data_IF_481799519487
#
_entry.id   IF_481799519487
#
_cell.length_a   1.000
_cell.length_b   1.000
_cell.length_c   1.000
_cell.angle_alpha   90.00
_cell.angle_beta   90.00
_cell.angle_gamma   90.00
#
_symmetry.space_group_name_H-M   'P 1'
#
loop_
_entity.id
_entity.type
_entity.pdbx_description
1 polymer ?
#
# COMPACT_ATOMS: atom_id res chain seq x y z
N UNK A 1 -13.24 -10.12 -5.10
CA UNK A 1 -13.44 -8.76 -4.26
C UNK A 1 -13.25 -7.74 -5.01
N UNK A 2 -14.45 -6.42 -4.93
CA UNK A 2 -14.52 -5.27 -6.08
C UNK A 2 -13.67 -4.41 -5.59
N UNK A 3 -12.90 -3.37 -6.79
CA UNK A 3 -12.22 -2.68 -6.05
C UNK A 3 -12.89 -1.33 -5.27
N UNK A 4 -13.95 -1.35 -5.24
CA UNK A 4 -13.91 -0.75 -3.94
C UNK A 4 -13.99 -1.21 -2.52
N UNK A 5 -14.25 -2.57 -2.58
CA UNK A 5 -13.68 -3.05 -0.99
C UNK A 5 -12.12 -2.96 -0.32
N UNK A 6 -11.77 -3.35 -2.01
CA UNK A 6 -9.99 -2.58 -1.49
C UNK A 6 -9.76 -1.33 -1.22
N UNK A 7 -10.42 -0.48 -1.93
CA UNK A 7 -9.95 1.19 -1.38
C UNK A 7 -10.53 1.26 -0.18
N UNK A 8 -11.77 0.76 0.44
CA UNK A 8 -12.41 0.99 1.78
C UNK A 8 -10.87 0.32 2.92
N UNK A 9 -10.53 -0.36 2.45
CA UNK A 9 -9.97 -1.62 3.41
C UNK A 9 -8.12 -0.81 3.31
N UNK A 10 -7.86 0.36 2.14
CA UNK A 10 -6.69 0.73 1.78
C UNK A 10 -6.41 2.06 2.83
N UNK A 11 -8.28 2.65 2.74
CA UNK A 11 -8.28 3.92 3.50
C UNK A 11 -8.34 3.45 5.00
N UNK A 12 -8.48 2.50 5.62
CA UNK A 12 -8.35 2.49 6.69
C UNK A 12 -7.28 2.01 6.97
N UNK A 13 -6.51 1.55 6.15
CA UNK A 13 -4.87 1.62 6.62
C UNK A 13 -4.00 2.26 6.61
N UNK A 14 -4.25 3.47 5.85
CA UNK A 14 -4.15 4.97 6.12
C UNK A 14 -2.29 5.05 7.61
N UNK A 15 -1.28 5.20 7.33
CA UNK A 15 -0.87 5.06 8.33
C UNK A 15 -0.36 4.02 9.46
N UNK A 16 -0.61 2.46 8.46
CA UNK A 16 -0.17 1.31 8.41
C UNK A 16 0.48 0.77 7.45
N UNK A 17 1.40 -0.31 8.06
CA UNK A 17 2.20 -0.98 6.85
C UNK A 17 1.49 -2.38 6.87
N UNK A 18 1.42 -2.66 5.41
CA UNK A 18 0.17 -3.75 5.08
C UNK A 18 1.08 -4.26 3.97
N UNK A 19 1.00 -5.45 3.60
CA UNK A 19 1.40 -6.07 2.50
C UNK A 19 0.30 -5.93 0.96
N UNK A 20 1.07 -5.32 0.04
CA UNK A 20 0.25 -5.67 -1.28
C UNK A 20 0.28 -6.40 -1.92
N UNK A 21 -1.02 -7.03 -2.71
CA UNK A 21 -0.50 -8.02 -4.01
C UNK A 21 -0.85 -7.06 -4.91
N UNK A 22 0.07 -7.14 -6.11
CA UNK A 22 0.02 -6.02 -7.11
C UNK A 22 -0.21 -7.31 -8.42
N UNK A 23 -0.38 -6.77 -9.59
CA UNK A 23 -0.76 -7.47 -10.97
C UNK A 23 0.57 -8.29 -11.08
N UNK A 24 0.25 -9.55 -11.55
CA UNK A 24 1.45 -11.10 -11.58
C UNK A 24 1.56 -11.57 -10.27
N UNK A 25 1.55 -11.37 -8.98
CA UNK A 25 1.23 -12.28 -8.23
C UNK A 25 2.17 -11.57 -7.28
N UNK A 26 2.88 -10.57 -8.23
CA UNK A 26 4.10 -9.92 -6.75
C UNK A 26 3.55 -9.35 -5.62
N UNK A 27 4.03 -9.32 -4.41
CA UNK A 27 4.01 -9.13 -3.39
C UNK A 27 5.01 -7.94 -2.90
N UNK A 28 4.77 -6.82 -1.72
CA UNK A 28 5.22 -5.24 -1.47
C UNK A 28 4.65 -5.17 -0.52
N UNK A 29 5.45 -4.94 0.95
CA UNK A 29 5.15 -4.42 1.90
C UNK A 29 5.34 -2.47 1.67
N UNK A 30 4.21 -1.94 2.21
CA UNK A 30 4.48 -0.93 2.19
C UNK A 30 3.26 0.01 3.04
N UNK A 31 3.85 0.96 3.55
CA UNK A 31 2.90 1.91 4.64
C UNK A 31 2.21 2.43 3.22
N UNK A 32 0.97 2.81 3.53
CA UNK A 32 -0.02 3.47 3.28
C UNK A 32 -0.05 5.24 3.20
N UNK A 33 0.00 6.27 2.28
CA UNK A 33 0.30 7.55 2.82
C UNK A 33 -1.14 8.23 2.47
N UNK A 34 -1.62 7.75 1.28
CA UNK A 34 -2.59 8.51 1.00
C UNK A 34 -3.77 7.37 -0.28
N UNK A 35 -5.19 7.44 -0.19
CA UNK A 35 -6.18 6.83 -1.09
C UNK A 35 -7.54 7.87 -1.59
N UNK A 36 -7.12 7.99 -3.21
CA UNK A 36 -8.39 8.35 -3.70
C UNK A 36 -8.81 8.05 -4.30
N UNK A 37 -9.75 8.59 -5.33
CA UNK A 37 -10.47 7.91 -6.37
C UNK A 37 -9.96 6.85 -7.65
N UNK A 38 -9.00 7.64 -8.01
CA UNK A 38 -7.64 7.17 -8.64
C UNK A 38 -6.94 6.47 -8.73
N UNK A 39 -6.73 5.57 -7.60
CA UNK A 39 -5.34 4.95 -7.27
C UNK A 39 -5.07 5.42 -5.24
N UNK A 40 -4.09 4.96 -5.57
CA UNK A 40 -3.29 5.30 -4.22
C UNK A 40 -2.29 5.14 -3.85
N UNK A 41 -1.52 5.85 -2.65
CA UNK A 41 -0.19 6.46 -2.84
C UNK A 41 0.51 5.74 -1.55
N UNK A 42 1.37 5.09 -1.56
CA UNK A 42 2.41 4.25 -0.79
C UNK A 42 3.99 4.56 -0.93
N UNK A 43 4.48 4.19 0.42
CA UNK A 43 5.77 4.57 0.18
C UNK A 43 6.15 2.97 0.53
N UNK A 44 7.52 2.05 0.15
CA UNK A 44 8.08 1.12 0.49
C UNK A 44 8.16 1.23 2.21
N UNK A 45 7.67 0.21 2.31
CA UNK A 45 8.21 -0.18 4.34
C UNK A 45 9.41 -1.01 4.20
N UNK A 46 10.79 0.18 5.26
CA UNK A 46 11.82 -0.30 5.26
C UNK A 46 11.59 -0.74 6.83
N UNK A 47 12.68 -1.94 6.97
CA UNK A 47 12.62 -2.36 8.50
C UNK A 47 13.31 -1.55 9.26
N UNK A 48 14.09 -0.76 9.01
CA UNK A 48 14.69 0.10 9.66
C UNK A 48 14.03 1.97 9.24
N UNK A 49 13.20 2.06 11.01
CA UNK A 49 12.50 3.25 10.59
C UNK A 49 14.03 4.71 11.02
N UNK A 50 15.07 4.09 10.94
CA UNK A 50 15.89 5.34 11.02
C UNK A 50 17.12 4.98 9.26
N UNK A 51 16.11 4.37 8.69
CA UNK A 51 17.08 4.54 7.20
C UNK A 51 16.06 5.20 6.26
N UNK A 52 16.98 6.44 6.17
CA UNK A 52 16.57 7.74 5.23
C UNK A 52 15.82 6.77 4.22
N UNK A 53 14.77 6.24 3.86
CA UNK A 53 14.65 6.33 2.64
C UNK A 53 14.20 7.00 1.76
N UNK A 54 14.77 7.40 0.18
CA UNK A 54 14.44 8.10 -0.57
C UNK A 54 12.89 8.31 -0.48
N UNK A 55 12.19 9.68 -0.32
CA UNK A 55 10.94 9.80 -0.19
C UNK A 55 10.40 9.86 -1.84
N UNK A 56 10.28 8.64 -2.57
CA UNK A 56 9.66 8.43 -3.43
C UNK A 56 8.38 8.05 -3.21
N UNK A 57 7.12 8.33 -3.57
CA UNK A 57 6.27 8.42 -3.74
C UNK A 57 5.37 7.16 -5.00
N UNK A 58 5.00 6.36 -4.50
CA UNK A 58 4.80 5.34 -5.16
C UNK A 58 3.06 5.22 -5.75
N UNK A 59 2.53 6.03 -6.67
CA UNK A 59 1.39 5.16 -7.22
C UNK A 59 1.01 4.15 -7.64
N UNK A 60 -0.05 3.49 -7.19
CA UNK A 60 -0.21 2.20 -7.86
C UNK A 60 -2.37 2.73 -8.29
N UNK A 61 -2.07 1.57 -9.62
CA UNK A 61 -3.70 1.60 -10.01
C UNK A 61 -4.05 0.45 -9.46
N UNK A 62 -3.72 -0.38 -9.29
CA UNK A 62 -4.16 -1.72 -10.00
C UNK A 62 -3.47 -2.67 -8.26
N UNK A 63 -4.71 -3.30 -7.36
CA UNK A 63 -4.10 -4.05 -6.23
C UNK A 63 -5.55 -5.16 -6.40
N UNK A 64 -4.53 -6.54 -6.24
CA UNK A 64 -5.36 -7.44 -6.06
C UNK A 64 -5.68 -8.42 -4.84
N UNK A 65 -5.20 -7.65 -3.65
CA UNK A 65 -5.26 -8.18 -2.62
C UNK A 65 -4.10 -7.35 -1.48
N UNK A 66 -5.03 -6.97 -0.35
CA UNK A 66 -3.95 -6.26 0.63
C UNK A 66 -4.06 -7.44 2.02
N UNK A 67 -2.86 -7.44 2.85
CA UNK A 67 -2.82 -7.97 4.07
C UNK A 67 -2.12 -7.39 4.85
N UNK A 68 -2.30 -7.42 6.17
CA UNK A 68 -2.54 -6.50 7.15
C UNK A 68 -0.67 -7.05 7.97
N UNK A 69 -0.04 -6.40 7.98
CA UNK A 69 1.11 -7.04 9.09
C UNK A 69 0.60 -6.82 9.97
N UNK A 70 0.61 -8.48 10.79
CA UNK A 70 0.27 -8.75 11.91
C UNK A 70 1.31 -8.59 13.21
#
# INVERSE_FOLDING_TARGET
>A
MTQDVLRAELRDSIGKQIRLTLGGGQTETVLVLSVDPDGFICRPAYPDPNESAPEFWVAYKEVSGIEPEV
#
